data_IF_695718094447
#
_entry.id   IF_695718094447
#
_cell.length_a   1.000
_cell.length_b   1.000
_cell.length_c   1.000
_cell.angle_alpha   90.00
_cell.angle_beta   90.00
_cell.angle_gamma   90.00
#
_symmetry.space_group_name_H-M   'P 1'
#
loop_
_entity.id
_entity.type
_entity.pdbx_description
1 polymer ?
#
# COMPACT_ATOMS: atom_id res chain seq x y z
N UNK A 1 25.95 20.90 83.24
CA UNK A 1 25.55 19.41 83.38
C UNK A 1 24.33 19.52 83.06
N UNK A 2 24.29 19.02 81.91
CA UNK A 2 22.67 18.51 81.38
C UNK A 2 23.40 17.18 80.11
N UNK A 3 22.68 16.25 80.89
CA UNK A 3 23.07 14.79 80.62
C UNK A 3 21.79 14.24 79.48
N UNK A 4 22.63 14.23 78.00
CA UNK A 4 21.58 13.56 77.09
C UNK A 4 21.44 11.96 77.40
N UNK A 5 20.37 11.36 77.22
CA UNK A 5 19.96 10.14 76.84
C UNK A 5 19.57 9.89 75.37
N UNK A 6 20.16 9.10 75.34
CA UNK A 6 20.18 8.13 73.36
C UNK A 6 19.42 6.85 73.50
N UNK A 7 18.43 6.87 72.81
CA UNK A 7 17.73 6.15 73.20
C UNK A 7 17.65 5.29 71.55
N UNK A 8 18.31 4.50 71.76
CA UNK A 8 18.68 2.96 70.37
C UNK A 8 16.74 2.48 70.32
N UNK A 9 16.45 3.15 69.16
CA UNK A 9 15.06 2.10 68.73
C UNK A 9 15.93 1.66 67.18
N UNK A 10 15.42 0.13 67.73
CA UNK A 10 15.91 -0.88 66.72
C UNK A 10 14.06 -1.07 65.57
N UNK A 11 14.61 -0.95 64.12
CA UNK A 11 13.78 -0.84 63.05
C UNK A 11 14.02 -2.34 62.74
N UNK A 12 13.08 -2.94 63.39
CA UNK A 12 12.97 -4.50 62.51
C UNK A 12 12.48 -3.79 60.78
N UNK A 13 13.45 -4.33 59.94
CA UNK A 13 12.82 -4.02 58.57
C UNK A 13 12.51 -4.72 57.88
N UNK A 14 10.80 -5.50 57.54
CA UNK A 14 10.29 -6.44 57.25
C UNK A 14 10.83 -6.50 55.64
N UNK A 15 11.36 -6.96 55.35
CA UNK A 15 12.01 -7.43 53.57
C UNK A 15 10.57 -8.22 53.29
N UNK A 16 9.62 -7.54 52.53
CA UNK A 16 8.69 -7.39 51.70
C UNK A 16 9.02 -8.65 50.12
N UNK A 17 9.11 -9.81 50.21
CA UNK A 17 10.16 -10.50 48.79
C UNK A 17 8.84 -10.31 47.74
N UNK A 18 9.23 -9.11 47.18
CA UNK A 18 8.66 -8.97 45.91
C UNK A 18 9.24 -10.08 44.96
N UNK A 19 8.28 -10.81 44.69
CA UNK A 19 8.17 -12.29 43.60
C UNK A 19 8.39 -11.93 42.48
N UNK A 20 9.60 -11.58 41.81
CA UNK A 20 9.87 -11.59 39.85
C UNK A 20 8.30 -12.41 39.57
N UNK A 21 8.04 -11.43 38.87
CA UNK A 21 6.89 -12.08 38.05
C UNK A 21 7.87 -12.50 36.76
N UNK A 22 7.73 -13.77 36.99
CA UNK A 22 8.81 -14.35 35.73
C UNK A 22 7.33 -13.80 34.37
N UNK A 23 8.35 -12.87 33.83
CA UNK A 23 8.11 -12.60 32.24
C UNK A 23 7.66 -13.58 31.34
N UNK A 24 6.70 -14.09 31.23
CA UNK A 24 6.09 -14.97 30.26
C UNK A 24 6.92 -14.66 28.58
N UNK A 25 8.04 -15.41 28.22
CA UNK A 25 8.63 -15.22 26.97
C UNK A 25 7.41 -14.56 25.96
N UNK A 26 7.73 -13.69 25.63
CA UNK A 26 6.61 -13.04 24.19
C UNK A 26 7.10 -13.76 23.21
N UNK A 27 6.27 -14.64 22.40
CA UNK A 27 6.24 -15.41 21.63
C UNK A 27 7.37 -14.70 20.50
N UNK A 28 8.25 -15.02 19.97
CA UNK A 28 8.80 -14.33 18.67
C UNK A 28 8.15 -14.59 17.52
N UNK A 29 8.56 -13.24 17.00
CA UNK A 29 7.63 -13.66 15.33
C UNK A 29 7.30 -14.71 15.20
N UNK A 30 6.85 -15.55 14.59
CA UNK A 30 6.36 -16.62 13.34
C UNK A 30 8.19 -16.42 12.55
N UNK A 31 8.55 -17.47 12.36
CA UNK A 31 9.94 -17.61 11.09
C UNK A 31 9.51 -17.97 9.81
N UNK A 32 8.60 -18.69 9.83
CA UNK A 32 8.11 -18.64 8.93
C UNK A 32 7.23 -18.03 8.36
N UNK A 33 7.16 -17.37 6.52
CA UNK A 33 6.39 -16.12 6.21
C UNK A 33 5.04 -16.17 6.03
N UNK A 34 4.75 -17.37 5.81
CA UNK A 34 3.01 -17.44 5.78
C UNK A 34 2.39 -17.62 6.73
N UNK A 35 2.95 -18.15 8.24
CA UNK A 35 2.55 -17.72 9.08
C UNK A 35 2.58 -16.35 9.96
N UNK A 36 4.00 -15.62 9.42
CA UNK A 36 4.08 -14.06 9.60
C UNK A 36 3.07 -13.10 8.98
N UNK A 37 2.58 -13.41 7.71
CA UNK A 37 1.47 -12.47 6.88
C UNK A 37 0.23 -13.35 7.96
N UNK A 38 -0.11 -14.33 8.19
CA UNK A 38 -1.32 -14.98 8.52
C UNK A 38 -1.64 -14.23 9.88
N UNK A 39 -0.57 -13.81 11.05
CA UNK A 39 -0.28 -13.74 12.18
C UNK A 39 -0.19 -11.81 12.12
N UNK A 40 -0.17 -10.90 10.90
CA UNK A 40 -0.56 -9.44 10.89
C UNK A 40 -1.58 -9.40 9.92
N UNK A 41 -1.85 -10.05 9.48
CA UNK A 41 -3.23 -9.55 8.50
C UNK A 41 -4.10 -9.45 9.02
N UNK A 42 -4.72 -9.99 10.21
CA UNK A 42 -5.70 -9.13 11.06
C UNK A 42 -6.16 -7.85 11.47
N UNK A 43 -4.53 -7.26 11.62
CA UNK A 43 -4.83 -6.13 11.80
C UNK A 43 -4.59 -4.74 10.93
N UNK A 44 -4.43 -5.50 9.34
CA UNK A 44 -4.47 -4.58 8.51
C UNK A 44 -5.53 -3.97 7.45
N UNK A 45 -6.49 -4.89 7.80
CA UNK A 45 -7.31 -4.89 6.64
C UNK A 45 -8.52 -3.71 7.65
N UNK A 46 -8.86 -2.28 7.22
CA UNK A 46 -9.77 -1.33 7.56
C UNK A 46 -10.72 -1.26 6.43
N UNK A 47 -11.22 -2.37 6.12
CA UNK A 47 -12.26 -2.61 4.82
C UNK A 47 -13.10 -3.48 5.34
N UNK A 48 -12.73 -4.60 6.46
CA UNK A 48 -13.11 -5.70 7.20
C UNK A 48 -14.83 -5.20 7.02
N UNK A 49 -15.42 -6.43 7.24
CA UNK A 49 -17.05 -6.11 7.60
C UNK A 49 -17.51 -6.24 8.74
N UNK A 50 -16.50 -6.67 9.46
CA UNK A 50 -16.59 -6.54 11.19
C UNK A 50 -16.27 -5.25 12.04
N UNK A 51 -15.55 -4.10 11.18
CA UNK A 51 -15.50 -2.90 11.83
C UNK A 51 -17.06 -2.48 12.09
N UNK A 52 -17.00 -1.34 12.82
CA UNK A 52 -18.41 0.07 13.20
C UNK A 52 -17.47 1.12 12.45
N UNK A 53 -18.96 1.76 11.71
CA UNK A 53 -18.78 2.45 10.79
C UNK A 53 -17.22 3.60 11.39
N UNK A 54 -16.76 4.06 9.91
CA UNK A 54 -15.64 5.06 10.78
C UNK A 54 -15.27 6.24 9.12
N UNK A 55 -14.67 7.05 9.93
CA UNK A 55 -14.28 8.47 8.93
C UNK A 55 -12.89 8.42 9.14
N UNK A 56 -12.09 8.92 8.50
CA UNK A 56 -10.68 8.84 8.36
C UNK A 56 -10.72 10.46 6.96
N UNK A 57 -9.63 10.98 8.20
CA UNK A 57 -9.01 12.34 7.10
C UNK A 57 -7.38 12.17 7.51
N UNK A 58 -6.85 12.79 6.18
CA UNK A 58 -5.03 12.59 6.46
C UNK A 58 -4.88 14.26 5.31
N UNK A 59 -4.06 14.86 5.66
CA UNK A 59 -3.43 15.91 4.89
C UNK A 59 -2.10 14.73 4.35
N UNK A 60 -2.01 15.45 3.43
CA UNK A 60 -0.98 14.93 2.73
C UNK A 60 0.05 16.44 1.65
N UNK A 61 1.20 16.25 1.54
CA UNK A 61 2.40 17.01 0.93
C UNK A 61 3.03 16.29 -0.28
N UNK A 62 2.93 16.48 -1.02
CA UNK A 62 3.43 15.99 -2.74
C UNK A 62 4.70 17.10 -2.93
N UNK A 63 5.74 16.07 -3.56
CA UNK A 63 7.05 16.54 -4.00
C UNK A 63 6.99 16.69 -5.25
N UNK A 64 7.94 17.93 -6.04
CA UNK A 64 8.25 17.62 -6.90
C UNK A 64 9.73 16.15 -7.83
N UNK A 65 10.10 16.46 -8.75
CA UNK A 65 11.32 15.42 -9.27
C UNK A 65 12.54 16.21 -8.50
N UNK A 66 12.58 17.30 -7.82
CA UNK A 66 13.91 17.82 -6.98
C UNK A 66 14.04 17.41 -5.79
N UNK A 67 12.23 16.71 -5.12
CA UNK A 67 12.65 16.70 -3.86
C UNK A 67 11.92 17.41 -2.90
N UNK A 68 11.55 18.76 -3.44
CA UNK A 68 11.03 19.82 -2.79
C UNK A 68 9.18 20.39 -2.96
N UNK A 69 8.93 20.59 -2.04
CA UNK A 69 7.23 20.35 -1.48
C UNK A 69 6.54 21.56 -2.85
N UNK A 70 5.76 20.72 -3.46
CA UNK A 70 4.95 21.01 -4.82
C UNK A 70 3.14 21.24 -4.24
N UNK A 71 2.60 20.74 -3.80
CA UNK A 71 0.82 20.50 -3.69
C UNK A 71 0.88 19.76 -2.06
N UNK A 72 -0.24 20.39 -1.71
CA UNK A 72 -0.63 20.00 -0.60
C UNK A 72 -2.19 19.74 -0.69
N UNK A 73 -2.68 17.91 -0.28
CA UNK A 73 -3.74 17.98 -0.29
C UNK A 73 -4.75 17.32 0.73
N UNK A 74 -6.14 16.86 0.93
CA UNK A 74 -6.77 16.01 1.50
C UNK A 74 -6.92 14.80 1.31
N UNK A 75 -6.56 13.72 2.14
CA UNK A 75 -7.53 12.61 1.71
C UNK A 75 -8.39 12.34 2.71
N UNK A 76 -9.74 11.92 2.39
CA UNK A 76 -11.00 11.23 3.25
C UNK A 76 -11.19 9.97 2.89
N UNK A 77 -11.89 9.54 4.06
CA UNK A 77 -12.52 7.96 3.59
C UNK A 77 -14.10 7.67 4.56
N UNK A 78 -14.70 7.89 3.99
CA UNK A 78 -15.74 7.22 5.26
C UNK A 78 -16.41 6.28 4.42
N UNK A 79 -15.74 4.53 5.48
CA UNK A 79 -16.60 3.73 5.67
C UNK A 79 -17.93 3.06 6.47
N UNK A 80 -18.50 2.53 5.91
CA UNK A 80 -19.75 1.89 6.81
C UNK A 80 -19.91 0.28 6.56
N UNK A 81 -19.70 -0.32 5.29
CA UNK A 81 -19.55 -1.65 4.73
C UNK A 81 -18.47 -1.76 3.51
N UNK A 82 -18.22 -3.05 2.90
CA UNK A 82 -17.86 -3.36 1.86
C UNK A 82 -18.48 -2.69 0.87
N UNK A 83 -19.93 -2.79 1.30
CA UNK A 83 -20.46 -2.26 -0.10
C UNK A 83 -20.65 -0.44 -0.16
N UNK A 84 -20.52 0.01 1.12
CA UNK A 84 -20.85 1.38 1.19
C UNK A 84 -19.85 1.82 1.81
N UNK A 85 -19.33 3.21 1.01
CA UNK A 85 -18.13 4.58 1.15
C UNK A 85 -18.07 5.21 0.53
N UNK A 86 -16.95 5.65 1.06
CA UNK A 86 -16.63 7.08 0.47
C UNK A 86 -15.54 7.11 0.16
N UNK A 87 -14.87 8.03 -0.94
CA UNK A 87 -13.23 8.41 -1.01
C UNK A 87 -13.37 9.66 -1.45
N UNK A 88 -12.56 10.63 -0.87
CA UNK A 88 -12.70 11.67 -1.33
C UNK A 88 -10.71 12.89 -1.69
N UNK A 89 -10.82 12.77 -2.20
CA UNK A 89 -9.30 13.78 -2.77
C UNK A 89 -9.62 15.14 -2.93
N UNK A 90 -8.80 15.94 -2.49
CA UNK A 90 -8.60 17.01 -2.76
C UNK A 90 -7.59 18.02 -2.50
N UNK A 91 -7.27 18.42 -3.75
CA UNK A 91 -5.79 19.39 -4.02
C UNK A 91 -6.40 20.90 -4.39
N UNK A 92 -6.00 22.11 -4.53
CA UNK A 92 -6.16 23.30 -4.64
C UNK A 92 -7.29 23.39 -6.21
N UNK A 93 -6.30 22.19 -7.19
CA UNK A 93 -7.05 22.72 -8.23
C UNK A 93 -7.85 21.46 -9.17
N UNK A 94 -7.62 20.55 -8.17
CA UNK A 94 -8.36 18.99 -8.10
C UNK A 94 -9.52 18.30 -6.81
N UNK A 95 -10.47 18.23 -7.89
CA UNK A 95 -11.02 17.26 -6.73
C UNK A 95 -11.62 15.98 -7.40
N UNK A 96 -11.25 14.34 -6.72
CA UNK A 96 -11.85 13.62 -7.08
C UNK A 96 -12.48 12.69 -5.83
N UNK A 97 -13.87 12.42 -6.05
CA UNK A 97 -14.88 11.45 -5.20
C UNK A 97 -15.56 10.40 -5.99
N UNK A 98 -15.13 9.21 -4.99
CA UNK A 98 -15.65 8.39 -5.23
C UNK A 98 -16.64 7.73 -4.06
N UNK A 99 -18.29 7.34 -4.87
CA UNK A 99 -18.98 6.51 -4.13
C UNK A 99 -19.45 4.79 -4.15
N UNK A 100 -19.49 4.46 -3.08
CA UNK A 100 -19.95 3.17 -3.08
C UNK A 100 -21.39 3.03 -2.63
N UNK A 101 -22.43 3.00 -2.96
CA UNK A 101 -23.68 2.89 -2.39
C UNK A 101 -24.20 1.56 -2.41
N UNK A 102 -24.96 1.50 -0.49
CA UNK A 102 -25.89 0.09 0.02
C UNK A 102 -26.17 -0.72 -1.48
N UNK A 103 -27.02 -0.05 -2.48
CA UNK A 103 -27.65 -0.34 -3.81
C UNK A 103 -26.87 -0.85 -4.81
N UNK A 104 -25.14 -1.08 -4.78
CA UNK A 104 -24.39 -1.39 -5.56
C UNK A 104 -24.32 -0.70 -6.37
N UNK A 105 -24.63 0.39 -6.61
CA UNK A 105 -24.16 1.62 -7.83
C UNK A 105 -22.87 1.98 -7.28
N UNK A 106 -22.25 2.64 -8.32
CA UNK A 106 -20.79 3.63 -7.83
C UNK A 106 -21.26 4.45 -8.62
N UNK A 107 -20.36 5.76 -8.44
CA UNK A 107 -20.65 7.25 -8.27
C UNK A 107 -19.61 8.34 -8.54
N UNK A 108 -19.37 8.67 -9.11
CA UNK A 108 -18.05 9.41 -9.27
C UNK A 108 -18.20 10.97 -9.69
N UNK A 109 -17.33 12.04 -8.97
CA UNK A 109 -17.43 13.07 -9.18
C UNK A 109 -16.08 13.56 -9.67
N UNK A 110 -15.68 14.43 -10.30
CA UNK A 110 -14.03 14.39 -10.38
C UNK A 110 -14.19 16.21 -11.11
N UNK A 111 -13.21 17.02 -10.48
CA UNK A 111 -12.92 18.31 -11.15
C UNK A 111 -10.99 18.45 -11.32
N UNK A 112 -10.23 19.02 -12.30
CA UNK A 112 -9.41 19.59 -12.23
C UNK A 112 -8.22 18.12 -12.62
N UNK A 113 -7.06 18.04 -12.31
CA UNK A 113 -6.20 17.43 -12.74
C UNK A 113 -6.61 15.69 -11.99
N UNK A 114 -6.03 14.53 -12.61
CA UNK A 114 -6.04 13.28 -12.15
C UNK A 114 -5.32 12.97 -11.29
N UNK A 115 -5.94 12.04 -10.35
CA UNK A 115 -5.12 11.49 -9.64
C UNK A 115 -3.91 10.92 -9.56
N UNK A 116 -2.43 11.15 -9.04
CA UNK A 116 -1.15 11.25 -9.49
C UNK A 116 -1.32 9.44 -8.69
N UNK A 117 -0.61 7.87 -9.66
CA UNK A 117 -0.07 7.17 -9.10
C UNK A 117 0.13 6.80 -7.56
N UNK A 118 1.00 7.87 -7.22
CA UNK A 118 1.18 7.93 -5.84
C UNK A 118 0.12 8.05 -4.54
N UNK A 119 -1.04 8.81 -5.16
CA UNK A 119 -1.93 9.07 -4.08
C UNK A 119 -2.84 7.80 -4.35
N UNK A 120 -2.77 6.80 -5.03
CA UNK A 120 -3.15 5.45 -4.77
C UNK A 120 -3.11 4.82 -4.06
N UNK A 121 -1.07 4.63 -3.76
CA UNK A 121 -0.55 4.01 -3.36
C UNK A 121 -1.03 4.26 -1.61
N UNK A 122 -1.04 5.84 -1.18
CA UNK A 122 -1.30 6.24 -0.18
C UNK A 122 -2.73 5.59 0.66
N UNK A 123 -3.70 5.43 -0.43
CA UNK A 123 -5.02 4.99 -0.18
C UNK A 123 -5.04 3.86 0.71
N UNK A 124 -4.06 2.74 -0.68
CA UNK A 124 -3.69 1.50 -0.12
C UNK A 124 -2.51 1.05 1.33
N UNK A 125 -2.20 2.29 1.44
CA UNK A 125 -0.96 1.89 2.64
C UNK A 125 -1.68 2.84 3.59
N UNK A 126 -2.74 3.40 3.83
CA UNK A 126 -4.23 4.09 4.63
C UNK A 126 -4.87 2.41 4.72
N UNK A 127 -5.72 1.79 4.16
CA UNK A 127 -6.44 0.82 4.32
C UNK A 127 -6.54 -0.71 4.08
N UNK A 128 -5.16 -0.94 3.76
CA UNK A 128 -4.67 -2.40 2.99
C UNK A 128 -3.70 -2.84 2.84
N UNK A 129 -2.32 -2.17 3.65
CA UNK A 129 -1.31 -1.92 3.35
C UNK A 129 -0.24 -3.74 3.18
N UNK A 130 -1.23 -4.67 3.46
CA UNK A 130 -0.83 -6.19 3.29
C UNK A 130 -1.55 -6.69 2.03
N UNK A 131 -1.34 -7.43 1.39
CA UNK A 131 -1.87 -8.22 0.49
C UNK A 131 -2.91 -9.35 1.29
N UNK A 132 -4.15 -9.30 0.61
CA UNK A 132 -5.24 -10.41 1.18
C UNK A 132 -4.54 -11.92 1.10
N UNK A 133 -4.57 -12.99 2.26
CA UNK A 133 -4.15 -14.28 2.57
C UNK A 133 -4.56 -15.37 1.24
N UNK A 134 -5.39 -14.78 0.38
CA UNK A 134 -6.24 -15.46 -0.74
C UNK A 134 -5.45 -15.01 -2.03
N UNK A 135 -4.60 -13.80 -2.12
CA UNK A 135 -4.07 -13.37 -3.14
C UNK A 135 -2.35 -14.15 -2.64
N UNK A 136 -2.14 -14.79 -1.65
CA UNK A 136 -0.83 -15.39 -1.61
C UNK A 136 -0.31 -17.00 -2.05
N UNK A 137 -1.54 -16.80 -2.89
CA UNK A 137 -1.52 -18.83 -3.76
C UNK A 137 -0.51 -19.04 -4.17
N UNK A 138 0.15 -19.85 -3.48
CA UNK A 138 1.63 -20.73 -3.33
C UNK A 138 1.70 -21.20 -4.81
N UNK A 139 0.84 -21.76 -5.60
CA UNK A 139 0.96 -21.84 -6.88
C UNK A 139 1.38 -21.13 -8.07
N UNK A 140 1.19 -19.25 -7.51
CA UNK A 140 1.33 -18.32 -8.51
C UNK A 140 2.35 -17.35 -7.63
N UNK A 141 2.72 -17.77 -6.47
CA UNK A 141 3.73 -17.05 -5.34
C UNK A 141 4.79 -17.83 -4.86
N UNK A 142 5.96 -17.54 -4.70
CA UNK A 142 6.92 -17.50 -3.73
C UNK A 142 6.86 -16.62 -2.65
N UNK A 143 7.30 -17.29 -1.46
CA UNK A 143 7.18 -16.25 -0.26
C UNK A 143 8.71 -16.57 -0.08
N UNK A 144 9.64 -15.80 0.25
CA UNK A 144 11.29 -15.50 0.65
C UNK A 144 11.08 -14.95 1.75
N UNK A 145 11.81 -15.23 2.68
CA UNK A 145 12.17 -14.60 4.16
C UNK A 145 13.50 -13.77 3.92
N UNK A 146 13.30 -12.23 4.17
CA UNK A 146 15.17 -11.26 4.11
C UNK A 146 14.70 -10.87 5.39
N UNK A 147 16.36 -10.17 5.76
CA UNK A 147 16.56 -9.57 7.07
C UNK A 147 16.61 -8.02 6.25
N UNK A 148 16.33 -7.21 6.63
CA UNK A 148 16.83 -5.73 6.18
C UNK A 148 17.32 -5.28 7.57
N UNK A 149 18.34 -4.36 7.86
CA UNK A 149 19.36 -3.86 8.62
C UNK A 149 19.54 -2.58 8.50
N UNK A 150 18.66 -1.61 9.38
CA UNK A 150 18.62 0.17 9.12
C UNK A 150 18.62 0.45 10.43
N UNK A 151 19.53 1.25 10.92
CA UNK A 151 20.23 1.93 12.02
C UNK A 151 19.64 1.11 13.33
N UNK A 152 20.52 0.21 12.86
CA UNK A 152 21.00 -0.93 14.36
C UNK A 152 19.77 -1.70 14.76
N UNK A 153 18.53 -1.80 14.08
CA UNK A 153 17.90 -2.59 14.29
C UNK A 153 17.49 -4.02 12.96
N UNK A 154 16.93 -5.22 12.91
CA UNK A 154 17.25 -5.62 11.95
C UNK A 154 15.34 -6.34 12.11
N UNK A 155 14.81 -5.73 10.76
CA UNK A 155 13.82 -5.96 10.36
C UNK A 155 13.47 -7.42 9.44
N UNK A 156 12.79 -7.92 9.62
CA UNK A 156 11.90 -9.32 9.02
C UNK A 156 11.24 -8.83 8.14
N UNK A 157 11.76 -9.07 6.58
CA UNK A 157 11.06 -8.79 5.26
C UNK A 157 9.80 -10.28 5.18
N UNK A 158 9.02 -10.17 4.00
CA UNK A 158 8.56 -11.19 3.71
C UNK A 158 8.82 -10.60 1.81
N UNK A 159 9.30 -11.38 1.22
CA UNK A 159 8.82 -10.52 -0.19
C UNK A 159 8.08 -11.81 -1.19
N UNK A 160 7.12 -11.63 -1.56
CA UNK A 160 5.93 -12.36 -2.65
C UNK A 160 6.72 -12.35 -4.10
N UNK A 161 7.60 -12.99 -4.28
CA UNK A 161 7.67 -13.50 -5.56
C UNK A 161 6.70 -14.07 -6.60
N UNK A 162 6.29 -13.74 -7.80
CA UNK A 162 5.77 -14.61 -8.58
C UNK A 162 6.16 -15.95 -9.25
N UNK A 163 5.63 -16.85 -9.42
CA UNK A 163 6.23 -18.23 -10.07
C UNK A 163 6.68 -18.04 -11.23
N UNK A 164 7.49 -17.74 -11.91
CA UNK A 164 7.75 -17.42 -13.61
C UNK A 164 8.13 -18.85 -13.94
N UNK A 165 7.28 -18.75 -15.48
CA UNK A 165 7.98 -20.36 -16.41
C UNK A 165 10.06 -19.81 -16.46
N UNK A 166 9.97 -21.25 -16.28
CA UNK A 166 11.43 -21.11 -16.24
C UNK A 166 12.52 -20.69 -17.35
N UNK A 167 12.77 -19.66 -17.54
CA UNK A 167 13.69 -19.11 -18.16
C UNK A 167 14.91 -18.95 -17.55
N UNK A 168 15.69 -19.43 -17.09
CA UNK A 168 16.89 -19.52 -16.12
C UNK A 168 16.67 -18.78 -14.70
N UNK A 169 16.59 -20.06 -13.77
CA UNK A 169 16.34 -19.14 -12.37
C UNK A 169 17.34 -18.13 -12.50
N UNK A 170 16.82 -16.92 -11.97
CA UNK A 170 17.57 -16.03 -11.48
C UNK A 170 17.41 -16.55 -9.86
N UNK A 171 18.56 -16.62 -9.41
CA UNK A 171 19.32 -18.00 -8.02
C UNK A 171 19.07 -16.72 -6.93
N UNK A 172 19.16 -15.08 -7.05
CA UNK A 172 18.83 -13.97 -5.87
C UNK A 172 17.99 -13.61 -6.77
N UNK A 173 16.97 -12.90 -6.09
CA UNK A 173 16.02 -11.67 -6.62
C UNK A 173 16.20 -10.08 -5.49
N UNK A 174 16.74 -9.43 -6.17
CA UNK A 174 17.42 -8.13 -5.06
C UNK A 174 15.95 -7.91 -3.83
N UNK A 175 16.03 -7.69 -3.11
CA UNK A 175 15.20 -7.33 -2.12
C UNK A 175 14.25 -5.77 -2.37
N UNK A 176 13.23 -5.81 -2.60
CA UNK A 176 12.08 -4.72 -2.84
C UNK A 176 12.06 -4.85 -4.38
N UNK A 177 12.51 -5.23 -4.96
CA UNK A 177 12.23 -5.72 -6.05
C UNK A 177 10.57 -6.04 -6.75
N UNK A 178 10.40 -7.54 -5.62
CA UNK A 178 8.98 -7.68 -6.02
C UNK A 178 8.34 -7.02 -4.69
N UNK A 179 6.95 -6.58 -3.93
CA UNK A 179 6.40 -6.55 -3.34
C UNK A 179 6.90 -7.12 -2.40
N UNK A 180 7.89 -6.28 -0.90
CA UNK A 180 8.30 -6.86 0.23
C UNK A 180 7.87 -6.14 1.58
N UNK A 181 7.03 -6.80 2.18
CA UNK A 181 7.24 -6.23 3.66
C UNK A 181 7.51 -6.39 4.94
N UNK A 182 8.13 -5.32 5.63
CA UNK A 182 9.30 -5.53 6.38
C UNK A 182 8.37 -5.07 7.92
N UNK A 183 8.49 -5.92 8.54
CA UNK A 183 7.81 -5.85 9.83
C UNK A 183 8.64 -5.58 11.73
N UNK A 184 8.38 -4.84 12.56
CA UNK A 184 9.12 -5.23 13.63
C UNK A 184 9.13 -6.21 14.09
N UNK A 185 10.69 -5.94 14.67
CA UNK A 185 11.56 -7.41 15.27
C UNK A 185 10.75 -8.54 16.18
N UNK A 186 9.63 -7.40 16.80
CA UNK A 186 9.09 -8.20 17.82
C UNK A 186 7.53 -8.29 17.54
N UNK A 187 7.53 -7.82 17.14
CA UNK A 187 5.28 -7.57 16.38
C UNK A 187 5.19 -7.65 14.92
N UNK A 188 4.47 -8.04 14.61
CA UNK A 188 3.82 -8.48 13.47
C UNK A 188 3.23 -6.78 12.96
N UNK A 189 3.97 -5.90 13.08
CA UNK A 189 3.77 -4.42 12.69
C UNK A 189 4.61 -4.13 11.78
N UNK A 190 3.93 -3.51 11.19
CA UNK A 190 4.33 -3.27 8.92
C UNK A 190 4.94 -2.04 9.47
N UNK A 191 6.67 -1.74 9.12
CA UNK A 191 6.98 -0.57 9.27
C UNK A 191 7.48 0.05 8.21
N UNK A 192 8.06 -0.88 6.98
CA UNK A 192 8.24 -0.89 5.88
C UNK A 192 8.07 -1.64 4.37
N UNK A 193 7.27 -1.39 3.81
CA UNK A 193 6.73 -2.22 2.25
C UNK A 193 7.80 -1.62 1.20
N UNK A 194 8.17 -2.37 0.26
CA UNK A 194 8.44 -1.83 -1.08
C UNK A 194 7.61 -2.59 -2.47
N UNK A 195 7.65 -2.01 -3.50
CA UNK A 195 6.76 -1.91 -4.55
C UNK A 195 7.80 -1.33 -5.60
N UNK A 196 7.88 -2.10 -6.93
CA UNK A 196 7.98 -2.18 -8.08
C UNK A 196 9.70 -1.65 -8.33
N UNK A 197 10.34 -2.11 -7.67
CA UNK A 197 11.92 -2.48 -7.40
C UNK A 197 12.12 -0.60 -7.08
N UNK A 198 11.66 0.37 -6.66
CA UNK A 198 11.74 1.88 -6.56
C UNK A 198 11.11 2.62 -5.69
N UNK A 199 9.83 2.06 -5.24
CA UNK A 199 8.76 2.51 -4.45
C UNK A 199 9.25 2.18 -3.30
N UNK A 200 8.98 2.88 -2.21
CA UNK A 200 9.48 2.57 -0.67
C UNK A 200 8.07 3.10 0.00
N UNK A 201 7.34 2.67 0.87
CA UNK A 201 6.37 3.28 1.72
C UNK A 201 7.20 3.03 3.08
N UNK A 202 7.31 3.89 4.38
CA UNK A 202 7.40 4.04 5.49
C UNK A 202 6.12 4.25 6.27
N UNK A 203 6.06 3.26 7.44
CA UNK A 203 4.94 3.50 8.13
C UNK A 203 5.19 3.72 9.86
N UNK A 204 4.83 5.08 9.88
CA UNK A 204 5.25 5.62 11.60
C UNK A 204 4.07 5.83 12.04
N UNK A 205 4.44 6.43 13.66
CA UNK A 205 3.44 6.59 14.38
C UNK A 205 2.02 5.78 14.47
N UNK A 206 2.27 3.98 14.87
CA UNK A 206 1.31 3.54 14.90
C UNK A 206 0.21 3.27 15.94
N UNK A 207 -0.65 3.45 15.89
CA UNK A 207 -1.75 3.41 16.42
C UNK A 207 -2.94 2.03 16.72
N UNK A 208 -3.29 2.05 17.71
CA UNK A 208 -4.38 1.10 17.29
C UNK A 208 -5.54 1.64 17.55
N UNK A 209 -6.23 1.29 16.38
CA UNK A 209 -8.44 1.87 15.94
C UNK A 209 -8.84 0.34 15.72
N UNK A 210 -10.08 0.50 16.72
CA UNK A 210 -10.71 -0.92 16.41
C UNK A 210 -10.08 -2.12 16.20
N UNK A 211 -9.11 -2.25 17.07
CA UNK A 211 -8.13 -3.11 16.63
C UNK A 211 -7.28 -3.62 15.60
N UNK A 212 -7.38 -2.45 15.27
CA UNK A 212 -6.25 -2.21 13.49
C UNK A 212 -4.99 -1.16 13.56
N UNK A 213 -3.89 -1.79 13.08
CA UNK A 213 -2.82 -0.82 12.87
C UNK A 213 -2.67 -0.03 12.22
N UNK A 214 -2.77 1.45 12.63
CA UNK A 214 -2.73 2.61 11.56
C UNK A 214 -1.80 3.22 11.82
N UNK A 215 -0.81 3.52 10.52
CA UNK A 215 0.33 4.62 10.30
C UNK A 215 -0.69 6.14 10.36
N UNK A 216 -0.15 6.79 11.71
CA UNK A 216 -0.27 8.12 11.72
C UNK A 216 0.41 9.21 10.62
N UNK A 217 1.37 8.10 10.64
CA UNK A 217 2.59 8.96 9.39
C UNK A 217 2.62 8.05 8.35
N UNK A 218 2.53 8.35 7.07
CA UNK A 218 3.15 7.31 5.91
C UNK A 218 4.28 8.43 5.22
N UNK A 219 5.33 7.67 4.37
CA UNK A 219 6.17 8.69 3.78
C UNK A 219 6.39 7.88 2.67
N UNK A 220 6.71 7.91 1.33
CA UNK A 220 6.34 7.44 0.39
C UNK A 220 8.00 7.76 -0.44
N UNK A 221 8.71 6.94 -1.13
CA UNK A 221 9.93 7.24 -1.54
C UNK A 221 10.10 6.35 -2.51
N UNK A 222 10.54 7.43 -4.05
CA UNK A 222 10.93 6.10 -5.04
C UNK A 222 12.53 6.66 -5.40
N UNK A 223 12.95 5.35 -5.29
CA UNK A 223 14.27 5.59 -4.62
C UNK A 223 14.91 6.39 -3.96
N UNK A 224 15.47 7.22 -4.00
CA UNK A 224 15.77 7.91 -2.85
C UNK A 224 14.89 9.30 -2.63
N UNK A 225 14.21 9.57 -3.51
CA UNK A 225 13.35 11.17 -3.69
C UNK A 225 12.10 10.68 -2.99
N UNK A 226 11.96 11.67 -2.17
CA UNK A 226 10.82 11.69 -1.34
C UNK A 226 9.68 12.15 -2.42
N UNK A 227 8.45 11.40 -2.44
CA UNK A 227 7.62 11.64 -3.38
C UNK A 227 5.92 11.94 -2.92
N UNK A 228 5.60 11.32 -1.62
CA UNK A 228 4.90 11.66 -0.76
C UNK A 228 4.82 12.06 1.07
N UNK A 229 4.39 12.79 1.23
CA UNK A 229 4.31 12.14 2.73
C UNK A 229 2.75 12.40 3.34
N UNK A 230 2.17 11.79 4.03
CA UNK A 230 1.07 11.93 4.86
C UNK A 230 0.88 11.77 6.31
N UNK A 231 -0.76 12.43 6.46
CA UNK A 231 -0.53 12.78 8.29
C UNK A 231 -2.00 12.20 8.31
N UNK A 232 -2.28 11.43 9.11
CA UNK A 232 -3.37 10.98 9.03
C UNK A 232 -4.17 11.97 10.54
N UNK A 233 -4.43 13.14 10.11
CA UNK A 233 -5.43 13.98 11.25
C UNK A 233 -6.59 13.39 12.03
N UNK A 234 -7.27 12.66 11.51
CA UNK A 234 -8.59 12.56 12.58
C UNK A 234 -9.12 10.82 12.14
N UNK A 235 -9.42 9.72 13.13
CA UNK A 235 -10.28 8.71 12.92
C UNK A 235 -11.15 8.65 13.34
N UNK A 236 -12.94 8.92 13.34
CA UNK A 236 -13.24 8.52 14.18
C UNK A 236 -14.73 8.17 13.98
N UNK A 237 -15.99 7.55 14.65
CA UNK A 237 -17.46 7.05 14.38
C UNK A 237 -18.18 7.65 13.61
N UNK A 238 -18.33 7.20 12.70
CA UNK A 238 -19.02 7.38 11.69
C UNK A 238 -20.85 7.09 11.44
N UNK A 239 -21.67 7.98 11.29
CA UNK A 239 -23.06 7.59 11.27
C UNK A 239 -23.13 6.80 10.19
N UNK A 240 -23.71 5.52 9.83
CA UNK A 240 -24.43 5.06 8.51
C UNK A 240 -25.21 5.66 7.44
N UNK A 241 -26.08 6.81 8.10
CA UNK A 241 -26.50 7.79 8.04
C UNK A 241 -26.37 9.31 7.72
N UNK A 242 -25.05 9.14 7.08
CA UNK A 242 -24.13 10.70 7.09
C UNK A 242 -24.68 10.79 5.48
N UNK A 243 -24.83 12.40 5.32
CA UNK A 243 -25.45 13.02 4.17
C UNK A 243 -23.58 12.59 3.04
N UNK A 244 -22.69 12.70 3.88
CA UNK A 244 -21.63 12.67 2.90
C UNK A 244 -21.36 11.34 1.92
N UNK A 245 -22.28 10.30 2.62
CA UNK A 245 -22.21 9.07 1.76
C UNK A 245 -23.22 8.76 0.33
N UNK A 246 -23.78 10.03 0.76
CA UNK A 246 -24.85 10.30 -0.82
C UNK A 246 -24.80 10.83 -1.88
N UNK A 247 -24.23 10.26 -3.03
CA UNK A 247 -23.68 10.95 -4.06
C UNK A 247 -24.54 12.35 -4.40
N UNK A 248 -24.31 13.94 -4.97
CA UNK A 248 -24.67 14.80 -5.35
C UNK A 248 -25.62 14.07 -6.61
N UNK A 249 -26.25 15.86 -6.75
CA UNK A 249 -27.09 15.41 -8.51
C UNK A 249 -25.76 15.96 -9.22
N UNK A 250 -25.68 15.55 -10.01
CA UNK A 250 -24.61 15.67 -11.03
C UNK A 250 -23.10 14.85 -11.25
N UNK A 251 -23.36 13.66 -9.48
CA UNK A 251 -22.39 12.49 -10.34
C UNK A 251 -22.73 11.59 -10.94
N UNK A 252 -21.79 11.38 -11.44
CA UNK A 252 -21.88 10.17 -12.86
C UNK A 252 -22.07 8.68 -12.31
N UNK A 253 -22.91 8.25 -12.14
CA UNK A 253 -23.62 6.91 -11.95
C UNK A 253 -23.30 5.84 -12.71
N UNK A 254 -22.98 4.74 -11.93
CA UNK A 254 -22.36 3.55 -12.70
C UNK A 254 -23.12 2.33 -11.80
N UNK A 255 -23.71 1.42 -12.76
CA UNK A 255 -24.06 0.16 -11.94
C UNK A 255 -23.04 -1.26 -11.81
N UNK A 256 -21.95 -0.91 -12.79
CA UNK A 256 -20.50 -1.52 -13.00
C UNK A 256 -19.25 -0.68 -12.10
N UNK A 257 -18.99 -1.86 -11.21
CA UNK A 257 -17.65 -1.26 -10.59
C UNK A 257 -16.68 -0.96 -11.62
N UNK A 258 -16.00 -2.50 -12.35
CA UNK A 258 -15.10 -2.90 -13.19
C UNK A 258 -15.02 -3.85 -14.12
N UNK A 259 -15.01 -3.66 -15.37
CA UNK A 259 -14.76 -4.48 -16.34
C UNK A 259 -13.72 -4.77 -17.28
N UNK A 260 -13.29 -5.83 -17.14
CA UNK A 260 -12.20 -7.18 -17.80
C UNK A 260 -12.56 -6.40 -19.54
N UNK A 261 -11.49 -5.54 -19.98
CA UNK A 261 -10.94 -5.58 -21.49
C UNK A 261 -9.65 -6.51 -21.71
N UNK A 262 -9.12 -6.55 -23.46
CA UNK A 262 -8.47 -7.29 -23.60
C UNK A 262 -6.81 -6.25 -23.62
N UNK A 263 -5.83 -6.68 -23.57
CA UNK A 263 -4.45 -5.66 -23.82
C UNK A 263 -4.90 -5.09 -25.37
N UNK A 264 -5.34 -5.73 -26.04
CA UNK A 264 -5.47 -4.64 -27.41
C UNK A 264 -6.32 -3.46 -27.53
N UNK A 265 -7.36 -3.92 -26.91
CA UNK A 265 -8.79 -3.04 -26.66
C UNK A 265 -7.84 -1.73 -25.50
N UNK A 266 -7.13 -2.09 -25.18
CA UNK A 266 -6.78 -1.15 -23.99
C UNK A 266 -5.16 -0.24 -24.44
N UNK A 267 -4.37 -0.61 -25.16
CA UNK A 267 -3.66 0.32 -26.26
C UNK A 267 -4.26 1.22 -27.27
N UNK A 268 -5.66 0.55 -27.44
CA UNK A 268 -6.25 1.61 -28.37
C UNK A 268 -6.39 3.19 -27.51
N UNK A 269 -6.89 2.85 -26.00
CA UNK A 269 -7.10 4.31 -25.28
C UNK A 269 -5.77 4.78 -24.59
N UNK A 270 -4.69 4.58 -25.07
CA UNK A 270 -3.38 5.00 -24.69
C UNK A 270 -3.06 6.37 -24.54
N UNK A 271 -3.21 7.58 -24.36
CA UNK A 271 -2.88 8.72 -24.71
C UNK A 271 -1.57 8.86 -24.53
N UNK A 272 -0.90 8.66 -23.37
CA UNK A 272 0.29 9.21 -22.97
C UNK A 272 1.32 8.00 -22.40
N UNK A 273 2.31 8.19 -23.03
CA UNK A 273 3.25 6.30 -22.40
C UNK A 273 4.49 6.80 -22.11
N UNK A 274 4.97 6.17 -21.21
CA UNK A 274 5.97 6.63 -20.90
C UNK A 274 7.11 5.22 -21.30
N UNK A 275 8.17 5.81 -22.01
CA UNK A 275 9.02 4.41 -22.34
C UNK A 275 9.79 4.05 -20.68
N UNK A 276 9.97 2.19 -21.11
CA UNK A 276 10.74 2.07 -20.31
C UNK A 276 12.19 2.14 -20.29
N UNK A 277 13.37 2.39 -19.39
CA UNK A 277 14.45 1.87 -19.57
C UNK A 277 15.12 0.75 -19.75
N UNK A 278 15.90 0.48 -20.52
CA UNK A 278 16.59 -1.44 -20.52
C UNK A 278 17.49 -1.29 -19.12
N UNK A 279 17.14 -2.00 -18.64
CA UNK A 279 18.59 -2.13 -17.23
C UNK A 279 20.00 -2.36 -17.50
N UNK A 280 20.65 -2.13 -16.83
CA UNK A 280 21.95 -2.57 -17.73
C UNK A 280 22.74 -3.91 -17.33
N UNK A 281 21.70 -4.52 -15.76
CA UNK A 281 22.17 -6.06 -15.91
C UNK A 281 21.09 -7.10 -16.46
N UNK A 282 20.07 -6.40 -17.27
CA UNK A 282 19.54 -7.21 -18.37
C UNK A 282 19.89 -7.06 -19.63
N UNK A 283 20.54 -6.02 -20.01
CA UNK A 283 21.64 -6.03 -21.15
C UNK A 283 22.67 -7.10 -21.32
N UNK A 284 23.28 -6.86 -19.92
CA UNK A 284 24.96 -7.93 -19.79
C UNK A 284 24.58 -8.92 -19.83
N UNK A 285 22.98 -9.54 -18.95
CA UNK A 285 22.70 -11.10 -19.41
C UNK A 285 22.14 -11.45 -20.67
N UNK A 286 22.11 -10.20 -21.79
CA UNK A 286 20.89 -10.32 -22.53
C UNK A 286 19.34 -11.00 -22.60
N UNK A 287 19.15 -11.06 -21.74
CA UNK A 287 17.62 -11.07 -21.37
C UNK A 287 16.55 -10.11 -21.79
N UNK A 288 16.31 -10.88 -22.96
CA UNK A 288 14.90 -9.92 -23.51
C UNK A 288 13.30 -10.43 -23.58
N UNK A 289 12.25 -10.29 -24.13
CA UNK A 289 10.92 -11.06 -23.80
C UNK A 289 9.64 -9.48 -23.59
N UNK A 290 9.05 -10.61 -23.26
CA UNK A 290 7.92 -9.62 -22.77
C UNK A 290 7.49 -9.69 -21.66
N UNK A 291 7.60 -8.49 -20.67
CA UNK A 291 7.19 -8.11 -19.45
C UNK A 291 5.53 -7.90 -19.50
N UNK A 292 4.49 -9.18 -18.94
CA UNK A 292 3.07 -8.87 -18.75
C UNK A 292 2.81 -8.54 -17.27
N UNK A 293 1.76 -7.39 -16.97
CA UNK A 293 1.47 -6.73 -16.15
C UNK A 293 0.06 -7.17 -15.92
N UNK A 294 -0.55 -7.12 -14.65
CA UNK A 294 -1.82 -6.59 -14.83
C UNK A 294 -2.20 -5.47 -14.40
N UNK A 295 -2.85 -4.16 -14.92
CA UNK A 295 -3.13 -2.99 -14.56
C UNK A 295 -4.90 -3.21 -14.18
N UNK A 296 -4.99 -1.93 -13.71
CA UNK A 296 -6.32 -1.49 -13.18
C UNK A 296 -6.00 -0.30 -13.36
N UNK A 297 -7.18 0.26 -14.32
CA UNK A 297 -7.17 1.91 -15.06
C UNK A 297 -8.73 1.97 -14.16
N UNK A 298 -8.16 3.54 -13.97
CA UNK A 298 -9.46 4.15 -13.27
C UNK A 298 -10.60 4.70 -14.04
N UNK A 299 -11.58 5.07 -13.73
CA UNK A 299 -12.85 5.68 -14.67
C UNK A 299 -11.78 7.54 -14.71
N UNK A 300 -10.82 7.94 -14.66
CA UNK A 300 -10.38 9.09 -15.06
C UNK A 300 -8.81 8.79 -15.81
N UNK A 301 -8.95 7.34 -16.16
CA UNK A 301 -8.07 6.85 -17.42
C UNK A 301 -6.34 6.82 -16.41
N UNK A 302 -6.38 6.97 -15.32
CA UNK A 302 -4.91 6.85 -14.12
C UNK A 302 -4.75 5.49 -14.25
N UNK A 303 -3.74 5.11 -14.53
CA UNK A 303 -2.89 3.55 -13.62
C UNK A 303 -3.42 3.32 -12.14
N UNK A 304 -4.28 2.68 -11.29
CA UNK A 304 -4.61 2.77 -10.13
C UNK A 304 -3.42 2.18 -9.27
N UNK A 305 -3.34 0.40 -10.14
CA UNK A 305 -2.89 -0.75 -9.76
C UNK A 305 -2.28 -1.20 -10.71
N UNK A 306 -0.85 -1.94 -10.12
CA UNK A 306 -0.22 -2.85 -11.23
C UNK A 306 0.77 -4.09 -10.31
N UNK A 307 0.70 -4.76 -11.30
CA UNK A 307 1.00 -6.58 -10.86
C UNK A 307 1.56 -7.02 -11.42
N UNK A 308 2.86 -7.79 -11.29
CA UNK A 308 3.70 -8.61 -12.36
C UNK A 308 2.97 -10.17 -12.11
N UNK A 309 2.56 -10.39 -13.53
CA UNK A 309 2.16 -11.61 -14.18
C UNK A 309 2.97 -12.27 -14.69
N UNK A 310 4.08 -12.11 -15.51
CA UNK A 310 5.25 -12.85 -15.99
C UNK A 310 6.56 -11.41 -16.50
N UNK A 311 7.68 -12.18 -15.95
CA UNK A 311 8.84 -11.05 -16.64
C UNK A 311 9.74 -12.48 -16.86
N UNK A 312 10.48 -12.35 -18.08
CA UNK A 312 11.47 -12.63 -18.54
C UNK A 312 12.54 -12.14 -17.48
N UNK A 313 12.93 -11.20 -16.93
CA UNK A 313 13.77 -11.46 -16.12
C UNK A 313 13.37 -10.14 -15.00
N UNK A 314 13.56 -10.22 -13.81
CA UNK A 314 13.43 -9.09 -12.48
C UNK A 314 13.69 -7.89 -12.93
N UNK A 315 14.90 -7.32 -13.27
CA UNK A 315 15.07 -5.55 -13.37
C UNK A 315 14.46 -4.73 -14.81
N UNK A 316 13.63 -6.30 -15.98
CA UNK A 316 12.58 -5.45 -16.89
C UNK A 316 11.99 -5.63 -15.85
N UNK A 317 11.30 -6.59 -15.42
CA UNK A 317 9.75 -6.29 -14.78
C UNK A 317 9.56 -4.89 -13.91
N UNK A 318 10.67 -4.51 -12.89
CA UNK A 318 10.91 -3.23 -12.32
C UNK A 318 10.95 -1.71 -13.55
N UNK A 319 11.46 -2.35 -14.25
CA UNK A 319 11.71 -1.01 -15.46
C UNK A 319 9.81 -1.10 -15.99
N UNK A 320 9.43 -2.14 -16.77
CA UNK A 320 8.11 -2.17 -16.53
C UNK A 320 6.81 -1.54 -16.09
N UNK A 321 6.81 -2.05 -14.64
CA UNK A 321 6.49 -1.10 -13.86
C UNK A 321 6.14 0.31 -13.83
N UNK A 322 7.63 0.63 -13.58
CA UNK A 322 7.67 1.62 -13.11
C UNK A 322 7.06 3.11 -14.58
N UNK A 323 7.77 2.25 -15.75
CA UNK A 323 7.03 2.90 -17.32
C UNK A 323 5.50 2.97 -16.89
N UNK A 324 4.60 2.06 -17.14
CA UNK A 324 3.19 1.84 -16.86
C UNK A 324 2.71 2.60 -15.77
N UNK A 325 3.61 2.83 -14.81
CA UNK A 325 2.67 3.58 -13.57
C UNK A 325 2.62 5.05 -14.22
N UNK A 326 3.52 5.23 -15.03
CA UNK A 326 2.98 6.39 -15.56
C UNK A 326 2.26 6.79 -16.76
N UNK A 327 1.49 5.98 -17.29
CA UNK A 327 1.16 5.92 -18.35
C UNK A 327 -0.60 6.73 -18.09
N UNK A 328 -1.17 7.17 -19.19
CA UNK A 328 -2.74 7.76 -19.33
C UNK A 328 -3.07 7.21 -20.19
N UNK A 329 -4.49 6.60 -19.95
CA UNK A 329 -5.47 6.05 -21.26
C UNK A 329 -6.55 7.46 -20.93
N UNK A 330 -7.65 7.70 -22.25
CA UNK A 330 -8.74 8.15 -22.15
C UNK A 330 -9.40 6.85 -21.24
N UNK A 331 -10.42 7.59 -20.69
CA UNK A 331 -11.43 7.00 -19.99
C UNK A 331 -12.33 5.75 -20.72
N UNK A 332 -12.19 4.50 -19.84
CA UNK A 332 -13.05 3.55 -20.88
C UNK A 332 -14.63 3.96 -20.37
N UNK A 333 -15.72 3.87 -21.90
CA UNK A 333 -17.26 3.78 -21.65
C UNK A 333 -18.05 3.17 -21.81
N UNK A 334 -18.63 2.53 -20.68
CA UNK A 334 -19.77 1.86 -21.03
C UNK A 334 -20.77 2.30 -21.14
N UNK A 335 -21.90 2.43 -22.19
CA UNK A 335 -22.85 3.45 -22.40
C UNK A 335 -23.04 4.06 -21.65
N UNK A 336 -22.01 5.21 -22.59
CA UNK A 336 -21.27 6.51 -22.44
C UNK A 336 -21.16 6.79 -20.75
N UNK A 337 -20.87 5.67 -20.21
CA UNK A 337 -20.63 6.26 -18.17
C UNK A 337 -18.78 5.82 -18.21
N UNK A 338 -18.39 6.59 -17.62
CA UNK A 338 -16.56 5.95 -17.39
C UNK A 338 -16.88 4.60 -16.43
N UNK A 339 -16.25 3.96 -16.46
CA UNK A 339 -15.95 2.21 -15.70
C UNK A 339 -14.48 2.34 -15.74
N UNK A 340 -14.78 1.83 -14.32
CA UNK A 340 -12.91 1.34 -13.87
C UNK A 340 -12.83 -0.15 -14.58
N UNK A 341 -11.60 0.32 -15.58
CA UNK A 341 -11.48 -1.25 -16.23
C UNK A 341 -10.15 -2.10 -15.15
N UNK A 342 -10.02 -3.64 -16.00
CA UNK A 342 -8.83 -4.61 -15.49
C UNK A 342 -8.32 -4.84 -16.48
N UNK A 343 -7.42 -4.82 -17.00
CA UNK A 343 -6.59 -5.20 -18.12
C UNK A 343 -5.15 -5.98 -18.11
N UNK A 344 -4.40 -6.20 -19.46
CA UNK A 344 -3.16 -6.85 -19.04
C UNK A 344 -2.45 -5.70 -20.21
N UNK A 345 -1.65 -5.21 -19.66
CA UNK A 345 -0.15 -4.50 -19.96
C UNK A 345 0.91 -5.38 -20.84
N UNK A 346 1.40 -5.22 -22.04
CA UNK A 346 2.63 -6.13 -22.51
C UNK A 346 3.88 -5.23 -23.11
N UNK A 347 4.95 -5.46 -22.04
CA UNK A 347 6.20 -4.58 -22.62
C UNK A 347 7.10 -5.77 -22.91
N UNK A 348 7.42 -4.92 -24.32
CA UNK A 348 8.05 -6.12 -24.79
C UNK A 348 9.74 -5.16 -24.81
N UNK A 349 10.82 -5.69 -24.34
CA UNK A 349 12.24 -5.65 -24.18
C UNK A 349 12.57 -6.20 -25.29
N UNK A 350 13.57 -5.35 -26.71
CA UNK A 350 14.32 -6.36 -27.52
C UNK A 350 15.43 -5.75 -27.59
N UNK A 351 16.95 -6.46 -27.54
CA UNK A 351 18.07 -5.95 -27.71
C UNK A 351 18.23 -5.97 -29.44
N UNK A 352 18.42 -4.73 -29.88
CA UNK A 352 19.03 -4.83 -31.29
C UNK A 352 20.16 -6.06 -31.88
N UNK A 353 19.99 -5.82 -32.86
CA UNK A 353 20.74 -7.04 -33.55
C UNK A 353 22.15 -6.60 -33.74
#
# INVERSE_FOLDING_TARGET
MRTLFVVAGFLTAVVAGFGQASAVPTPGLPKDPKELFAAAAPFYDFTASTLKPWHLKASYQLYDEQGNPSEQGTYEYWWVSPQAYRSTWSRPEATHTDWHTADGKHAHLATGDRLKFFEYKLQGALLSPLPDAGDLDPTKFRLDRETKSSDGAKFPCIMVIPLMPQHGQVQSVPMGLFPTYCFDPQMPVLRVSYSFGTVTTGFNKIVKVQNRYLAREILLFEGKRKILTATVDSITNLSPSDPALTPPEGANVSKVDRVQISAGVSAGFLLKKQIPVYPQDAKDARASGTVVLQATIGMDGGVHDLRVVQTPWPSLAASALWAVSHWEYRPYLLGGEPVEVETTVNVIFSLGP
#
